data_IF_098029918877
#
_entry.id   IF_098029918877
#
_cell.length_a   1.000
_cell.length_b   1.000
_cell.length_c   1.000
_cell.angle_alpha   90.00
_cell.angle_beta   90.00
_cell.angle_gamma   90.00
#
_symmetry.space_group_name_H-M   'P 1'
#
loop_
_entity.id
_entity.type
_entity.pdbx_description
1 polymer ?
#
# COMPACT_ATOMS: atom_id res chain seq x y z
N UNK A 1 3.92 12.60 13.22
CA UNK A 1 5.22 12.57 13.73
C UNK A 1 5.55 11.11 13.91
N UNK A 2 6.31 10.60 13.41
CA UNK A 2 6.74 9.11 13.54
C UNK A 2 6.76 8.66 14.41
N UNK A 3 6.06 7.83 15.64
CA UNK A 3 6.17 7.26 17.02
C UNK A 3 7.48 6.37 17.10
N UNK A 4 8.22 5.76 16.18
CA UNK A 4 9.08 4.60 16.77
C UNK A 4 10.30 5.44 16.93
N UNK A 5 11.34 5.67 17.61
CA UNK A 5 12.65 6.14 17.94
C UNK A 5 13.35 5.31 16.82
N UNK A 6 14.91 5.22 16.63
CA UNK A 6 15.75 5.02 15.74
C UNK A 6 15.98 3.28 16.28
N UNK A 7 16.30 3.50 17.50
CA UNK A 7 16.64 2.49 18.67
C UNK A 7 15.37 1.36 18.89
N UNK A 8 14.05 1.33 17.97
CA UNK A 8 12.63 1.14 18.43
C UNK A 8 12.91 -0.44 17.20
N UNK A 9 13.92 -0.70 16.63
CA UNK A 9 13.56 -1.82 15.77
C UNK A 9 13.42 -3.12 16.19
N UNK A 10 13.54 -3.29 17.29
CA UNK A 10 13.31 -4.28 18.32
C UNK A 10 11.92 -4.06 18.18
N UNK A 11 11.56 -3.21 18.99
CA UNK A 11 9.95 -3.01 19.03
C UNK A 11 9.45 -2.90 17.45
N UNK A 12 9.91 -3.09 16.15
CA UNK A 12 9.25 -2.90 14.83
C UNK A 12 9.33 -4.45 14.69
N UNK A 13 10.15 -5.58 15.01
CA UNK A 13 9.94 -7.21 14.83
C UNK A 13 8.97 -7.28 16.02
N UNK A 14 8.95 -6.94 17.25
CA UNK A 14 7.38 -7.32 18.17
C UNK A 14 5.87 -6.59 17.69
N UNK A 15 6.13 -5.39 16.59
CA UNK A 15 4.86 -5.03 16.01
C UNK A 15 4.57 -5.64 15.38
N UNK A 16 5.84 -5.89 13.70
CA UNK A 16 5.53 -7.02 12.77
C UNK A 16 5.29 -8.36 13.31
N UNK A 17 5.50 -8.84 14.58
CA UNK A 17 5.52 -10.48 14.50
C UNK A 17 3.84 -9.90 14.99
N UNK A 18 2.65 -9.99 14.26
CA UNK A 18 1.43 -10.67 14.75
C UNK A 18 1.81 -12.05 15.36
N UNK A 19 1.57 -12.33 16.29
CA UNK A 19 1.27 -13.71 16.91
C UNK A 19 0.27 -15.13 16.36
N UNK A 20 0.74 -15.49 14.86
CA UNK A 20 -0.09 -16.21 14.40
C UNK A 20 -0.59 -15.76 12.80
N UNK A 21 -0.09 -14.30 12.50
CA UNK A 21 -0.55 -13.88 11.33
C UNK A 21 0.16 -14.63 9.79
N UNK A 22 -0.19 -14.78 8.84
CA UNK A 22 0.33 -15.57 7.38
C UNK A 22 1.18 -14.20 6.49
N UNK A 23 0.96 -12.88 7.07
CA UNK A 23 1.97 -11.96 6.79
C UNK A 23 3.01 -12.09 6.96
N UNK A 24 3.41 -12.36 8.34
CA UNK A 24 4.88 -13.18 8.54
C UNK A 24 5.63 -14.17 8.28
N UNK A 25 4.72 -14.89 7.41
CA UNK A 25 5.46 -15.65 6.01
C UNK A 25 5.94 -15.33 4.82
N UNK A 26 4.28 -14.29 4.59
CA UNK A 26 4.83 -13.83 3.34
C UNK A 26 5.72 -12.05 2.72
N UNK A 27 5.97 -11.64 4.43
CA UNK A 27 6.56 -10.48 4.03
C UNK A 27 7.80 -10.36 5.21
N UNK A 28 9.05 -10.54 4.78
CA UNK A 28 10.05 -10.60 5.21
C UNK A 28 10.55 -9.16 5.62
N UNK A 29 10.53 -8.19 6.77
CA UNK A 29 10.99 -6.88 6.84
C UNK A 29 12.50 -6.68 6.97
N UNK A 30 13.34 -6.15 6.08
CA UNK A 30 14.48 -6.02 5.94
C UNK A 30 15.18 -5.54 6.92
N UNK A 31 16.40 -5.64 7.67
CA UNK A 31 17.00 -5.32 8.59
C UNK A 31 17.51 -3.64 8.23
N UNK A 32 18.10 -3.62 6.70
CA UNK A 32 18.28 -2.51 6.47
C UNK A 32 17.91 -2.40 4.94
N UNK A 33 17.20 -1.04 4.76
CA UNK A 33 17.37 -0.91 2.82
C UNK A 33 18.18 0.23 2.43
N UNK A 34 18.56 0.10 1.48
CA UNK A 34 18.64 1.05 0.76
C UNK A 34 18.33 2.02 -0.45
N UNK A 35 18.32 3.20 -0.21
CA UNK A 35 17.50 4.24 -0.73
C UNK A 35 18.21 5.37 -1.54
N UNK A 36 17.98 5.81 -2.71
CA UNK A 36 18.41 6.62 -3.36
C UNK A 36 18.09 7.99 -2.90
N UNK A 37 18.84 9.33 -2.80
CA UNK A 37 18.23 10.05 -1.83
C UNK A 37 18.62 11.28 -3.08
N UNK A 38 18.96 11.25 -4.34
CA UNK A 38 18.89 11.44 -5.76
C UNK A 38 18.57 11.18 -6.50
N UNK A 39 17.64 12.03 -7.82
CA UNK A 39 17.56 11.57 -9.31
C UNK A 39 18.27 12.31 -10.46
N UNK A 40 18.48 11.92 -11.17
CA UNK A 40 18.84 12.56 -12.77
C UNK A 40 17.33 13.21 -13.35
N UNK A 41 17.09 14.43 -13.58
CA UNK A 41 15.98 15.17 -14.05
C UNK A 41 16.51 14.69 -15.97
N UNK A 42 16.10 14.00 -16.40
CA UNK A 42 16.40 13.79 -17.80
C UNK A 42 16.11 14.92 -18.62
N UNK A 43 15.03 15.71 -18.25
CA UNK A 43 15.12 17.12 -18.72
C UNK A 43 16.06 17.95 -18.67
N UNK A 44 16.62 18.28 -17.49
CA UNK A 44 17.34 19.12 -17.32
C UNK A 44 18.94 18.89 -17.63
N UNK A 45 18.59 17.89 -17.40
CA UNK A 45 20.10 17.02 -17.13
C UNK A 45 20.38 17.05 -15.95
N UNK A 46 20.23 17.50 -14.61
CA UNK A 46 20.78 17.82 -13.63
C UNK A 46 20.64 16.96 -12.59
N UNK A 47 21.41 16.34 -11.53
CA UNK A 47 20.93 15.62 -10.36
C UNK A 47 20.10 16.48 -9.43
N UNK A 48 18.94 16.20 -9.03
CA UNK A 48 18.27 16.74 -8.12
C UNK A 48 17.94 15.73 -7.02
N UNK A 49 17.46 16.38 -5.40
CA UNK A 49 17.49 15.68 -4.16
C UNK A 49 15.85 15.38 -4.61
N UNK A 50 15.88 13.99 -4.00
CA UNK A 50 14.55 13.80 -3.87
C UNK A 50 13.69 14.23 -2.21
N UNK A 51 12.71 14.58 -2.64
CA UNK A 51 11.79 14.89 -1.92
C UNK A 51 11.64 14.29 -0.45
N UNK A 52 11.05 14.62 0.42
CA UNK A 52 11.32 14.09 2.38
C UNK A 52 10.11 13.83 2.63
N UNK A 53 9.53 12.62 2.94
CA UNK A 53 8.70 12.58 3.68
C UNK A 53 8.77 11.55 5.32
N UNK A 54 8.07 12.20 6.07
CA UNK A 54 7.92 11.77 7.64
C UNK A 54 7.32 10.72 7.58
N UNK A 55 7.10 9.69 8.59
CA UNK A 55 6.62 8.48 8.88
C UNK A 55 7.31 6.88 8.67
N UNK A 56 7.79 6.80 7.59
CA UNK A 56 8.43 6.01 7.07
C UNK A 56 8.78 4.83 7.93
N UNK A 57 9.09 3.82 7.32
CA UNK A 57 9.23 2.75 8.59
C UNK A 57 11.21 2.74 8.93
N UNK A 58 12.15 3.20 7.57
CA UNK A 58 13.22 3.18 7.45
C UNK A 58 13.79 4.52 7.41
N UNK A 59 12.55 5.85 7.78
CA UNK A 59 13.28 7.08 7.82
C UNK A 59 14.80 7.53 8.58
N UNK A 60 15.29 8.26 8.07
CA UNK A 60 16.93 8.25 8.43
C UNK A 60 16.96 9.25 9.95
N UNK A 61 17.49 8.18 11.25
CA UNK A 61 17.86 8.49 12.72
C UNK A 61 17.39 9.88 12.94
N UNK A 62 18.72 10.73 11.89
CA UNK A 62 18.72 12.10 12.59
C UNK A 62 17.70 13.51 12.02
N UNK A 63 17.13 12.87 11.21
CA UNK A 63 16.01 13.93 10.09
C UNK A 63 14.70 13.09 10.37
N UNK A 64 14.44 11.72 10.72
CA UNK A 64 13.17 11.20 10.98
C UNK A 64 12.96 11.71 9.40
N UNK A 65 13.23 11.63 8.26
CA UNK A 65 12.43 12.00 6.82
C UNK A 65 12.77 10.76 5.99
N UNK A 66 12.44 10.42 4.98
CA UNK A 66 12.61 9.40 3.79
C UNK A 66 12.74 10.20 2.73
N UNK A 67 13.93 9.85 1.81
CA UNK A 67 13.36 10.13 0.59
C UNK A 67 13.17 9.79 -0.31
N UNK A 68 11.95 9.93 -1.23
CA UNK A 68 11.05 9.19 -2.30
C UNK A 68 10.63 9.98 -3.10
N UNK A 69 10.01 9.28 -4.24
CA UNK A 69 9.51 10.30 -5.42
C UNK A 69 7.81 9.10 -5.51
N UNK A 70 6.90 10.12 -5.50
CA UNK A 70 5.78 9.30 -5.67
C UNK A 70 4.84 9.98 -6.68
N UNK A 71 3.87 9.05 -7.48
CA UNK A 71 2.83 9.73 -8.53
C UNK A 71 1.99 10.53 -7.41
N UNK A 72 1.01 11.58 -7.89
CA UNK A 72 0.48 12.44 -7.30
C UNK A 72 -1.23 11.66 -6.73
N UNK A 73 -1.05 10.41 -6.47
CA UNK A 73 -2.19 10.06 -6.03
C UNK A 73 -1.49 8.70 -4.87
N UNK A 74 -0.38 8.78 -5.24
CA UNK A 74 0.52 7.51 -4.21
C UNK A 74 0.69 8.59 -2.94
N UNK A 75 0.89 9.85 -3.32
CA UNK A 75 1.23 11.55 -2.53
C UNK A 75 -0.10 12.01 -1.83
N UNK A 76 -1.17 11.43 -2.05
CA UNK A 76 -2.53 12.01 -1.99
C UNK A 76 -2.82 10.87 -0.83
N UNK A 77 -2.70 9.95 -0.96
CA UNK A 77 -2.91 8.87 -0.01
C UNK A 77 -2.20 8.80 1.06
N UNK A 78 -0.91 8.83 0.98
CA UNK A 78 0.20 8.98 1.55
C UNK A 78 -0.57 10.61 2.97
N UNK A 79 -0.96 11.63 2.24
CA UNK A 79 -0.83 12.77 3.29
C UNK A 79 -2.57 12.37 3.76
N UNK A 80 -3.07 11.93 3.39
CA UNK A 80 -4.78 11.59 4.33
C UNK A 80 -4.30 10.70 5.49
N UNK A 81 -3.50 9.08 5.34
CA UNK A 81 -3.19 8.79 6.03
C UNK A 81 -2.04 9.07 7.42
N UNK A 82 -1.38 10.41 6.59
CA UNK A 82 -0.54 10.74 7.79
C UNK A 82 -1.64 11.91 8.97
N UNK A 83 -2.61 12.46 8.10
CA UNK A 83 -3.56 13.11 9.01
C UNK A 83 -4.23 12.00 9.92
N UNK A 84 -4.51 10.58 9.73
CA UNK A 84 -5.37 9.83 11.06
C UNK A 84 -5.12 10.42 12.16
N UNK A 85 -3.86 10.59 12.44
CA UNK A 85 -3.67 10.52 14.05
C UNK A 85 -3.33 9.38 14.63
N UNK A 86 -3.66 8.15 14.30
CA UNK A 86 -2.83 6.75 14.74
C UNK A 86 -2.07 6.72 14.06
N UNK A 87 -1.72 6.74 13.12
CA UNK A 87 -0.37 6.31 11.60
C UNK A 87 0.93 6.71 13.26
N UNK A 88 1.37 5.09 13.35
CA UNK A 88 2.77 4.92 13.36
C UNK A 88 3.86 5.21 12.66
N UNK A 89 3.70 4.57 11.60
CA UNK A 89 4.38 4.17 10.18
C UNK A 89 4.11 4.02 8.97
N UNK A 90 4.87 3.63 7.95
CA UNK A 90 4.49 3.23 6.83
C UNK A 90 5.33 2.78 6.15
N UNK A 91 5.04 1.75 5.16
CA UNK A 91 5.87 1.02 4.33
C UNK A 91 5.37 0.78 2.80
N UNK A 92 6.96 1.77 2.38
CA UNK A 92 5.82 1.30 0.35
C UNK A 92 6.99 0.42 0.42
N UNK A 93 6.12 -0.41 -0.24
CA UNK A 93 6.20 -1.95 -0.44
C UNK A 93 7.10 -1.85 -2.05
N UNK A 94 7.96 -2.72 -1.94
CA UNK A 94 9.26 -3.09 -3.13
C UNK A 94 8.53 -3.83 -4.16
N UNK A 95 8.61 -3.19 -5.42
CA UNK A 95 8.61 -4.28 -6.84
C UNK A 95 9.26 -5.84 -6.78
N UNK A 96 8.94 -6.38 -5.66
CA UNK A 96 10.04 -7.71 -5.75
C UNK A 96 10.91 -8.12 -4.76
N UNK A 97 11.10 -9.07 -4.62
CA UNK A 97 12.15 -9.54 -3.37
C UNK A 97 11.88 -10.09 -2.22
N UNK A 98 12.59 -10.49 -1.65
CA UNK A 98 12.06 -11.14 -0.38
C UNK A 98 11.73 -10.19 1.23
N UNK A 99 11.81 -8.85 0.48
CA UNK A 99 10.85 -7.38 1.41
C UNK A 99 9.87 -7.35 0.54
N UNK A 100 9.35 -7.67 -0.04
CA UNK A 100 8.36 -7.52 -1.21
C UNK A 100 6.45 -7.95 -0.64
N UNK A 101 5.80 -7.47 -0.36
CA UNK A 101 4.40 -8.38 -0.04
C UNK A 101 4.21 -8.46 -1.86
N UNK A 102 4.00 -9.89 -1.79
CA UNK A 102 3.77 -10.33 -3.18
C UNK A 102 2.41 -11.35 -3.51
N UNK A 103 1.36 -10.92 -4.07
CA UNK A 103 0.19 -11.68 -4.63
C UNK A 103 0.75 -12.48 -5.64
N UNK A 104 0.22 -13.38 -5.67
CA UNK A 104 0.48 -14.78 -6.45
C UNK A 104 -0.98 -14.86 -7.25
N UNK A 105 -0.84 -14.78 -8.94
CA UNK A 105 -2.50 -14.82 -9.66
C UNK A 105 -1.90 -15.82 -11.28
N UNK A 106 -2.99 -16.06 -11.37
CA UNK A 106 -3.09 -16.23 -12.87
C UNK A 106 -3.78 -15.40 -13.82
N UNK A 107 -3.67 -15.19 -14.74
CA UNK A 107 -3.81 -14.72 -15.77
C UNK A 107 -4.22 -14.78 -17.39
N UNK A 108 -4.98 -15.31 -17.53
CA UNK A 108 -4.71 -16.31 -18.90
C UNK A 108 -4.00 -17.41 -19.08
N UNK A 109 -3.80 -18.26 -17.75
CA UNK A 109 -3.09 -19.06 -17.49
C UNK A 109 -1.00 -18.92 -17.37
N UNK A 110 -1.11 -17.63 -17.13
CA UNK A 110 0.27 -17.28 -17.20
C UNK A 110 0.26 -16.64 -15.72
N UNK A 111 1.52 -16.94 -14.71
CA UNK A 111 1.47 -17.21 -13.45
C UNK A 111 2.32 -15.83 -13.43
N UNK A 112 1.82 -14.67 -12.87
CA UNK A 112 2.04 -13.23 -12.48
C UNK A 112 1.70 -13.18 -10.83
N UNK A 113 2.43 -12.14 -10.65
CA UNK A 113 2.56 -11.28 -9.35
C UNK A 113 1.99 -10.03 -9.34
N UNK A 114 1.49 -9.43 -8.43
CA UNK A 114 1.46 -8.13 -8.23
C UNK A 114 1.91 -7.51 -6.85
N UNK A 115 2.10 -6.66 -6.54
CA UNK A 115 2.64 -5.91 -5.33
C UNK A 115 1.96 -4.54 -5.06
N UNK A 116 0.91 -4.66 -3.98
CA UNK A 116 0.09 -3.40 -3.61
C UNK A 116 1.17 -2.45 -3.16
N UNK A 117 0.90 -1.20 -3.01
CA UNK A 117 1.72 -0.12 -3.32
C UNK A 117 2.67 0.39 -1.42
N UNK A 118 1.19 0.05 -0.43
CA UNK A 118 1.40 0.20 0.76
C UNK A 118 0.62 -0.46 1.69
N UNK A 119 1.65 -0.21 2.75
CA UNK A 119 1.09 -0.89 4.05
C UNK A 119 1.83 0.43 5.14
N UNK A 120 0.06 0.74 5.96
CA UNK A 120 0.34 1.50 6.96
C UNK A 120 0.13 0.82 8.22
N UNK A 121 1.18 1.25 9.36
CA UNK A 121 0.70 0.37 10.79
C UNK A 121 0.06 1.88 11.82
N UNK A 122 -1.05 1.34 12.22
CA UNK A 122 -1.67 2.37 12.93
C UNK A 122 -1.80 1.72 14.44
N UNK A 123 -1.87 2.46 15.65
CA UNK A 123 -1.99 1.98 16.83
C UNK A 123 -3.66 1.71 16.97
N UNK A 124 -3.88 0.31 17.36
CA UNK A 124 -5.10 -0.13 17.51
C UNK A 124 -6.28 0.24 18.81
N UNK A 125 -5.24 1.17 19.35
CA UNK A 125 -6.40 2.20 20.53
C UNK A 125 -6.23 0.95 21.87
N UNK A 126 -5.41 -0.04 22.01
CA UNK A 126 -5.45 -1.22 23.17
C UNK A 126 -3.80 -1.23 23.01
N UNK A 127 -2.77 -0.57 22.74
CA UNK A 127 -1.35 -0.15 22.97
C UNK A 127 -0.73 -1.55 21.67
N UNK A 128 -1.41 -2.40 20.71
CA UNK A 128 -1.23 -3.21 19.66
C UNK A 128 -1.22 -2.10 18.97
N UNK A 129 -1.15 -2.89 17.34
CA UNK A 129 -1.00 -2.37 16.28
C UNK A 129 -1.47 -3.06 14.85
N UNK A 130 -2.22 -2.13 14.48
CA UNK A 130 -3.02 -2.62 13.36
C UNK A 130 -2.43 -2.65 11.76
N UNK A 131 -2.55 -3.30 11.21
CA UNK A 131 -2.27 -3.17 9.61
C UNK A 131 -3.13 -2.66 8.96
N UNK A 132 -3.00 -1.89 7.68
CA UNK A 132 -3.76 -1.21 6.65
C UNK A 132 -2.74 -1.45 5.21
N UNK A 133 -2.96 -2.34 4.48
CA UNK A 133 -3.13 -2.25 2.65
C UNK A 133 -3.49 -1.40 1.77
N UNK A 134 -3.03 -0.74 1.61
CA UNK A 134 -3.71 0.20 0.22
C UNK A 134 -3.01 0.08 -0.85
N UNK A 135 -3.20 -0.25 -1.95
CA UNK A 135 -3.17 0.32 -3.21
C UNK A 135 -3.38 1.58 -4.14
N UNK A 136 -2.67 2.32 -4.36
CA UNK A 136 -3.41 3.47 -4.89
C UNK A 136 -2.51 3.30 -6.23
N UNK A 137 -3.92 2.95 -7.65
CA UNK A 137 -3.20 2.84 -8.81
C UNK A 137 -3.79 3.93 -9.63
N UNK A 138 -2.82 3.63 -10.93
CA UNK A 138 -3.68 4.57 -11.77
C UNK A 138 -4.54 3.56 -12.93
N UNK A 139 -5.94 3.78 -12.31
CA UNK A 139 -7.05 2.81 -12.90
C UNK A 139 -6.79 3.48 -14.77
N UNK A 140 -5.79 4.14 -15.54
CA UNK A 140 -6.15 4.37 -16.60
C UNK A 140 -5.71 2.92 -17.38
N UNK A 141 -4.84 1.83 -16.54
CA UNK A 141 -4.35 0.81 -17.42
C UNK A 141 -5.35 0.10 -17.43
N UNK A 142 -5.94 -0.64 -18.19
CA UNK A 142 -7.05 -2.50 -18.33
C UNK A 142 -5.96 -3.24 -17.73
N UNK A 143 -4.98 -3.05 -17.75
CA UNK A 143 -4.14 -4.57 -16.32
C UNK A 143 -4.00 -4.31 -14.95
N UNK A 144 -5.22 -3.36 -14.85
CA UNK A 144 -5.50 -3.07 -13.64
C UNK A 144 -6.54 -3.98 -12.87
N UNK A 145 -7.76 -4.55 -13.46
CA UNK A 145 -8.77 -5.36 -12.87
C UNK A 145 -8.04 -6.35 -12.37
N UNK A 146 -7.38 -7.08 -13.03
CA UNK A 146 -6.99 -8.73 -12.88
C UNK A 146 -6.21 -8.71 -11.51
N UNK A 147 -5.53 -7.47 -11.33
CA UNK A 147 -4.39 -7.38 -10.13
C UNK A 147 -5.39 -6.93 -9.12
N UNK A 148 -6.43 -6.52 -9.34
CA UNK A 148 -7.52 -5.88 -7.59
C UNK A 148 -8.27 -6.88 -7.61
N UNK A 149 -8.42 -7.70 -8.68
CA UNK A 149 -9.54 -9.26 -8.33
C UNK A 149 -8.77 -10.23 -7.52
N UNK A 150 -7.57 -10.36 -7.94
CA UNK A 150 -6.62 -11.05 -7.54
C UNK A 150 -6.36 -10.29 -5.61
N UNK A 151 -5.89 -9.31 -5.56
CA UNK A 151 -5.65 -8.58 -4.49
C UNK A 151 -6.70 -8.87 -3.24
N UNK A 152 -7.84 -8.70 -3.83
CA UNK A 152 -8.96 -9.15 -3.11
C UNK A 152 -9.36 -10.34 -2.71
N UNK A 153 -9.35 -11.11 -3.44
CA UNK A 153 -9.10 -12.56 -2.95
C UNK A 153 -8.14 -13.15 -2.02
N UNK A 154 -6.76 -12.22 -2.25
CA UNK A 154 -5.99 -12.55 -1.10
C UNK A 154 -6.23 -12.15 -0.18
N UNK A 155 -6.97 -10.63 0.20
CA UNK A 155 -7.34 -10.19 1.38
C UNK A 155 -8.64 -10.80 1.89
N UNK A 156 -9.63 -11.86 1.28
CA UNK A 156 -10.55 -12.39 1.75
C UNK A 156 -9.74 -13.84 1.93
N UNK A 157 -8.98 -14.31 1.60
CA UNK A 157 -8.38 -15.45 1.78
C UNK A 157 -7.15 -15.51 3.28
N UNK A 158 -6.98 -13.94 3.52
CA UNK A 158 -5.94 -13.87 4.60
C UNK A 158 -7.09 -12.75 5.75
N UNK A 159 -7.91 -12.90 5.78
CA UNK A 159 -9.10 -12.28 6.70
C UNK A 159 -8.67 -12.23 7.87
N UNK A 160 -8.45 -11.23 8.65
CA UNK A 160 -7.87 -11.12 9.89
C UNK A 160 -6.27 -10.47 9.97
N UNK A 161 -5.76 -10.54 8.91
CA UNK A 161 -4.17 -10.29 8.31
C UNK A 161 -4.06 -8.67 8.66
N UNK A 162 -5.50 -7.92 8.33
CA UNK A 162 -5.60 -6.52 7.85
C UNK A 162 -6.43 -5.76 8.23
N UNK A 163 -6.46 -4.99 9.70
CA UNK A 163 -7.49 -3.80 10.20
C UNK A 163 -8.70 -3.18 9.05
N UNK A 164 -7.77 -3.02 7.79
CA UNK A 164 -8.58 -2.47 6.42
C UNK A 164 -7.19 -2.99 5.35
N UNK A 165 -8.34 -3.29 4.63
CA UNK A 165 -7.12 -3.04 2.41
C UNK A 165 -8.38 -2.57 1.96
N UNK A 166 -7.77 -1.46 1.20
CA UNK A 166 -8.24 -1.19 -0.02
C UNK A 166 -7.48 -0.67 -1.25
N UNK A 167 -8.63 -0.48 -2.44
CA UNK A 167 -7.97 -0.12 -3.52
C UNK A 167 -8.16 1.32 -3.86
N UNK A 168 -7.55 2.42 -4.40
CA UNK A 168 -7.35 3.61 -4.31
C UNK A 168 -7.18 3.76 -5.56
N UNK A 169 -8.16 5.25 -6.15
CA UNK A 169 -8.20 5.60 -7.20
C UNK A 169 -8.56 7.22 -6.85
N UNK A 170 -7.76 8.09 -8.22
CA UNK A 170 -8.11 9.92 -7.90
C UNK A 170 -8.96 10.04 -8.96
N UNK A 171 -9.83 10.44 -8.93
CA UNK A 171 -10.92 11.03 -10.18
C UNK A 171 -10.33 12.59 -10.81
N UNK A 172 -11.19 12.51 -11.66
CA UNK A 172 -10.83 13.82 -12.63
C UNK A 172 -10.89 15.05 -11.74
N UNK A 173 -11.88 15.20 -11.24
CA UNK A 173 -11.59 16.64 -10.03
C UNK A 173 -10.58 16.07 -8.57
N UNK A 174 -10.02 15.28 -8.63
CA UNK A 174 -9.06 15.13 -7.52
C UNK A 174 -9.22 14.35 -5.98
N UNK A 175 -10.45 14.08 -6.21
CA UNK A 175 -10.87 13.33 -5.11
C UNK A 175 -10.66 12.24 -5.27
N UNK A 176 -9.60 11.15 -4.17
CA UNK A 176 -10.17 9.97 -3.69
C UNK A 176 -10.86 9.23 -3.41
N UNK A 177 -11.03 8.19 -4.24
CA UNK A 177 -12.22 7.08 -3.94
C UNK A 177 -11.37 5.94 -3.97
N UNK A 178 -12.32 5.24 -3.11
CA UNK A 178 -11.93 3.91 -2.60
C UNK A 178 -13.22 3.11 -2.28
N UNK A 179 -12.05 1.37 -2.81
CA UNK A 179 -13.09 -0.25 -2.33
C UNK A 179 -12.26 -0.15 -1.39
N UNK A 180 -13.31 -1.12 -0.31
CA UNK A 180 -12.70 -1.73 0.98
C UNK A 180 -12.52 -2.79 0.47
N UNK A 181 -11.61 -3.74 0.32
CA UNK A 181 -11.03 -5.14 -0.16
C UNK A 181 -11.39 -6.12 1.34
N UNK A 182 -11.31 -5.54 2.31
CA UNK A 182 -11.52 -6.35 3.52
C UNK A 182 -12.64 -6.72 4.33
N UNK A 183 -13.05 -7.71 4.97
CA UNK A 183 -14.27 -8.28 5.70
C UNK A 183 -15.51 -8.95 4.42
N UNK A 184 -14.88 -9.13 3.19
CA UNK A 184 -15.83 -10.07 2.20
C UNK A 184 -16.08 -11.34 2.46
N UNK A 185 -17.66 -11.67 2.04
CA UNK A 185 -17.52 -12.91 3.03
C UNK A 185 -17.57 -14.04 2.08
N UNK A 186 -17.73 -13.34 0.77
CA UNK A 186 -17.91 -14.09 -0.75
C UNK A 186 -17.01 -13.41 -1.92
N UNK A 187 -16.91 -13.94 -2.87
CA UNK A 187 -16.29 -14.09 -4.05
C UNK A 187 -16.73 -12.72 -4.95
N UNK A 188 -17.73 -12.22 -4.58
CA UNK A 188 -18.40 -11.28 -5.62
C UNK A 188 -18.12 -10.27 -5.81
N UNK A 189 -17.09 -8.99 -4.81
CA UNK A 189 -16.25 -8.19 -5.13
C UNK A 189 -14.66 -8.73 -6.08
N UNK A 190 -14.34 -10.01 -6.06
CA UNK A 190 -13.05 -10.32 -6.82
C UNK A 190 -14.01 -10.52 -8.30
N UNK A 191 -14.96 -11.06 -8.71
CA UNK A 191 -15.91 -10.63 -9.88
C UNK A 191 -16.45 -9.71 -10.95
N UNK A 192 -17.03 -8.78 -9.83
CA UNK A 192 -16.76 -7.83 -9.85
C UNK A 192 -15.79 -6.36 -10.66
N UNK A 193 -14.94 -6.51 -9.75
CA UNK A 193 -13.20 -6.48 -10.18
C UNK A 193 -13.07 -6.70 -11.21
N UNK A 194 -12.81 -7.85 -11.48
CA UNK A 194 -12.42 -8.67 -12.84
C UNK A 194 -13.18 -8.61 -14.30
N UNK A 195 -14.78 -8.48 -13.81
CA UNK A 195 -15.58 -7.70 -14.90
C UNK A 195 -15.35 -6.84 -15.59
N UNK A 196 -14.44 -5.58 -14.37
CA UNK A 196 -14.64 -4.24 -15.44
C UNK A 196 -13.62 -3.92 -16.02
N UNK A 197 -13.76 -4.06 -16.96
CA UNK A 197 -12.27 -3.94 -18.45
C UNK A 197 -12.20 -2.90 -18.69
N UNK A 198 -12.24 -1.97 -18.25
CA UNK A 198 -12.08 -0.38 -18.83
C UNK A 198 -12.27 0.67 -17.70
N UNK A 199 -11.37 2.01 -18.12
CA UNK A 199 -11.44 2.93 -17.22
C UNK A 199 -12.75 3.36 -16.65
N UNK A 200 -13.43 3.19 -17.84
CA UNK A 200 -15.07 3.90 -17.41
C UNK A 200 -15.60 2.59 -16.43
N UNK A 201 -15.57 1.74 -16.82
CA UNK A 201 -16.32 0.71 -16.18
C UNK A 201 -15.55 0.20 -14.17
N UNK A 202 -14.46 0.97 -14.34
CA UNK A 202 -13.71 0.85 -13.17
C UNK A 202 -14.16 2.13 -12.26
N UNK A 203 -13.87 3.23 -12.96
CA UNK A 203 -14.17 4.39 -12.48
C UNK A 203 -15.97 4.40 -12.13
N UNK A 204 -17.08 3.36 -12.67
CA UNK A 204 -18.40 3.19 -12.19
C UNK A 204 -18.30 2.53 -11.17
N UNK A 205 -17.51 1.50 -11.16
CA UNK A 205 -17.68 0.50 -9.82
C UNK A 205 -17.42 1.03 -8.72
N UNK A 206 -16.09 2.52 -8.64
CA UNK A 206 -16.10 2.84 -7.65
C UNK A 206 -16.61 4.47 -7.35
N UNK A 207 -17.60 4.40 -8.31
CA UNK A 207 -19.36 4.92 -8.03
C UNK A 207 -20.19 4.04 -6.90
N UNK A 208 -20.35 3.13 -7.77
CA UNK A 208 -21.10 2.40 -6.72
C UNK A 208 -21.17 1.77 -5.42
N UNK A 209 -19.24 1.10 -5.82
CA UNK A 209 -19.44 0.34 -4.24
C UNK A 209 -17.86 1.33 -3.77
N UNK A 210 -17.67 2.20 -4.35
CA UNK A 210 -16.32 2.56 -3.24
C UNK A 210 -17.26 4.13 -2.63
N UNK A 211 -16.06 4.42 -1.86
CA UNK A 211 -16.74 6.24 -1.40
C UNK A 211 -15.60 6.59 -1.38
N UNK A 212 -15.35 8.16 -0.31
CA UNK A 212 -14.25 8.73 0.09
C UNK A 212 -13.30 8.11 0.33
N UNK A 213 -12.07 8.16 0.08
CA UNK A 213 -11.01 7.62 1.17
C UNK A 213 -10.82 8.36 2.51
#
# INVERSE_FOLDING_TARGET
MARLKPTQRQEFETIFAPIGSALASDLGMPETISQKTEILNKDTGLVEELPLYAGHLYALPETRLFPDTFTGWEESVLEAEQASGSLLGWYRNPVGGSHALSVHYLDSEVSKNLYPDFLFFHDDGDGGVAIDLVDPHNHSLADTSPKWAALARYVRENDGDFRRAAIVIKDTAGMLLAIQLSGQTDDSLEKKLAAATSKEAIEQLFRELGGSY
#
